data_IF_361366011797
#
_entry.id   IF_361366011797
#
_cell.length_a   1.000
_cell.length_b   1.000
_cell.length_c   1.000
_cell.angle_alpha   90.00
_cell.angle_beta   90.00
_cell.angle_gamma   90.00
#
_symmetry.space_group_name_H-M   'P 1'
#
loop_
_entity.id
_entity.type
_entity.pdbx_description
1 polymer ?
#
# COMPACT_ATOMS: atom_id res chain seq x y z
N UNK A 1 -43.00 -16.09 -28.89
CA UNK A 1 -42.20 -14.87 -29.18
C UNK A 1 -42.08 -14.18 -27.39
N UNK A 2 -42.78 -14.83 -26.10
CA UNK A 2 -42.47 -14.50 -24.73
C UNK A 2 -40.64 -14.99 -24.67
N UNK A 3 -40.71 -16.38 -24.67
CA UNK A 3 -39.43 -16.61 -24.11
C UNK A 3 -38.03 -16.20 -24.76
N UNK A 4 -38.48 -15.39 -26.01
CA UNK A 4 -37.07 -14.69 -26.73
C UNK A 4 -36.84 -13.25 -25.71
N UNK A 5 -38.13 -13.08 -25.35
CA UNK A 5 -37.62 -10.87 -24.52
C UNK A 5 -37.29 -11.63 -23.20
N UNK A 6 -37.28 -12.77 -22.51
CA UNK A 6 -36.97 -13.26 -21.51
C UNK A 6 -35.49 -13.47 -21.59
N UNK A 7 -34.95 -14.07 -22.74
CA UNK A 7 -33.72 -13.86 -22.53
C UNK A 7 -32.88 -13.30 -22.56
N UNK A 8 -33.35 -12.59 -23.29
CA UNK A 8 -33.06 -10.66 -23.76
C UNK A 8 -32.76 -9.93 -22.28
N UNK A 9 -33.71 -9.98 -21.52
CA UNK A 9 -33.54 -9.20 -20.58
C UNK A 9 -32.49 -10.16 -19.48
N UNK A 10 -32.42 -11.07 -19.38
CA UNK A 10 -31.82 -12.13 -18.74
C UNK A 10 -30.09 -11.71 -19.20
N UNK A 11 -29.62 -11.89 -20.62
CA UNK A 11 -28.87 -11.31 -21.01
C UNK A 11 -28.33 -10.12 -20.89
N UNK A 12 -28.98 -8.81 -20.70
CA UNK A 12 -28.88 -7.72 -20.49
C UNK A 12 -28.52 -7.50 -18.96
N UNK A 13 -28.81 -7.94 -18.17
CA UNK A 13 -28.98 -7.70 -16.37
C UNK A 13 -27.38 -8.82 -16.13
N UNK A 14 -27.50 -10.25 -16.88
CA UNK A 14 -26.18 -10.37 -16.51
C UNK A 14 -24.95 -9.25 -16.80
N UNK A 15 -25.18 -9.12 -18.24
CA UNK A 15 -24.31 -8.15 -19.05
C UNK A 15 -23.96 -6.50 -17.93
N UNK A 16 -24.94 -6.01 -17.12
CA UNK A 16 -24.57 -5.20 -16.31
C UNK A 16 -24.29 -5.49 -15.27
N UNK A 17 -24.59 -6.40 -14.64
CA UNK A 17 -23.98 -7.20 -13.24
C UNK A 17 -22.30 -7.57 -13.37
N UNK A 18 -21.98 -8.11 -14.45
CA UNK A 18 -20.54 -8.12 -15.13
C UNK A 18 -19.65 -6.58 -15.05
N UNK A 19 -20.53 -5.87 -15.61
CA UNK A 19 -19.74 -4.39 -15.93
C UNK A 19 -19.88 -3.86 -14.70
N UNK A 20 -20.96 -4.05 -13.50
CA UNK A 20 -20.35 -3.64 -12.30
C UNK A 20 -19.37 -3.99 -11.58
N UNK A 21 -19.12 -5.50 -11.65
CA UNK A 21 -18.27 -6.20 -11.03
C UNK A 21 -16.87 -5.99 -11.22
N UNK A 22 -17.01 -5.50 -12.85
CA UNK A 22 -15.20 -5.03 -13.44
C UNK A 22 -14.88 -3.58 -13.11
N UNK A 23 -16.09 -2.53 -12.63
CA UNK A 23 -15.54 -1.55 -12.02
C UNK A 23 -15.72 -1.33 -10.86
N UNK A 24 -15.96 -2.28 -10.24
CA UNK A 24 -15.30 -2.74 -8.46
C UNK A 24 -14.09 -2.78 -8.48
N UNK A 25 -13.43 -3.87 -8.96
CA UNK A 25 -11.76 -4.43 -9.55
C UNK A 25 -11.82 -2.90 -9.62
N UNK A 26 -11.49 -1.83 -10.48
CA UNK A 26 -10.76 -0.73 -11.04
C UNK A 26 -11.18 0.10 -10.18
N UNK A 27 -12.37 0.15 -9.46
CA UNK A 27 -11.99 0.79 -7.86
C UNK A 27 -11.50 0.80 -6.82
N UNK A 28 -11.38 -0.73 -5.96
CA UNK A 28 -10.21 -1.26 -5.47
C UNK A 28 -9.05 -0.58 -5.71
N UNK A 29 -8.54 -1.18 -6.86
CA UNK A 29 -7.30 -1.11 -7.25
C UNK A 29 -6.99 0.43 -7.64
N UNK A 30 -7.76 1.29 -7.89
CA UNK A 30 -7.04 2.59 -8.11
C UNK A 30 -7.33 3.56 -6.25
N UNK A 31 -8.02 2.78 -5.66
CA UNK A 31 -7.79 3.45 -4.18
C UNK A 31 -6.59 2.97 -3.49
N UNK A 32 -6.11 2.00 -4.02
CA UNK A 32 -5.07 1.59 -3.08
C UNK A 32 -3.87 1.73 -3.92
N UNK A 33 -3.50 2.76 -5.41
CA UNK A 33 -2.19 3.52 -5.57
C UNK A 33 -2.37 4.39 -5.04
N UNK A 34 -3.71 4.86 -4.67
CA UNK A 34 -4.08 6.58 -4.52
C UNK A 34 -3.71 6.54 -2.78
N UNK A 35 -3.89 5.69 -2.17
CA UNK A 35 -3.44 5.29 -0.90
C UNK A 35 -2.08 5.47 -0.58
N UNK A 36 -1.30 4.39 -1.33
CA UNK A 36 -0.08 3.96 -1.26
C UNK A 36 0.83 5.59 -1.89
N UNK A 37 0.47 6.52 -2.71
CA UNK A 37 0.64 7.81 -3.39
C UNK A 37 1.32 8.46 -2.15
N UNK A 38 -0.53 8.68 -1.38
CA UNK A 38 -0.72 9.46 0.05
C UNK A 38 0.46 9.28 0.57
N UNK A 39 0.78 7.73 1.47
CA UNK A 39 1.50 7.44 1.76
C UNK A 39 2.72 7.38 1.55
N UNK A 40 3.58 7.41 0.22
CA UNK A 40 4.70 7.74 -0.06
C UNK A 40 4.95 9.34 -0.03
N UNK A 41 4.16 10.34 -0.58
CA UNK A 41 4.26 11.65 -0.29
C UNK A 41 4.20 11.99 1.43
N UNK A 42 4.11 11.37 2.59
CA UNK A 42 3.87 11.60 4.00
C UNK A 42 5.30 11.12 4.52
N UNK A 43 5.48 9.59 4.16
CA UNK A 43 6.70 9.22 4.57
C UNK A 43 7.69 10.11 4.06
N UNK A 44 7.77 10.55 3.06
CA UNK A 44 9.00 11.88 2.06
C UNK A 44 9.06 12.92 3.03
N UNK A 45 7.90 13.64 3.10
CA UNK A 45 8.08 14.82 4.07
C UNK A 45 8.12 14.54 5.77
N UNK A 46 7.61 13.28 5.89
CA UNK A 46 8.37 13.17 7.50
C UNK A 46 9.52 13.00 7.56
N UNK A 47 10.41 12.38 6.10
CA UNK A 47 11.99 11.87 5.92
C UNK A 47 12.92 13.58 5.65
N UNK A 48 11.93 14.33 5.21
CA UNK A 48 13.10 15.26 5.03
C UNK A 48 12.90 16.59 6.47
N UNK A 49 11.99 16.27 6.98
CA UNK A 49 11.67 16.60 8.54
C UNK A 49 12.46 16.44 9.64
N UNK A 50 12.80 14.64 9.09
CA UNK A 50 13.61 14.15 9.87
C UNK A 50 15.15 14.62 9.88
N UNK A 51 15.39 14.37 8.93
CA UNK A 51 16.93 15.03 8.09
C UNK A 51 16.99 16.45 8.64
N UNK A 52 16.46 17.22 8.44
CA UNK A 52 16.51 18.67 8.87
C UNK A 52 16.50 19.05 10.68
N UNK A 53 16.02 18.06 11.11
CA UNK A 53 16.33 18.17 13.05
C UNK A 53 17.40 17.63 13.53
N UNK A 54 17.78 16.10 12.38
CA UNK A 54 19.38 15.52 12.72
C UNK A 54 20.46 16.14 12.46
N UNK A 55 20.05 17.37 11.52
CA UNK A 55 21.07 18.17 10.78
C UNK A 55 21.53 19.49 11.58
N UNK A 56 20.61 19.67 12.09
CA UNK A 56 20.40 21.00 13.41
C UNK A 56 21.02 20.73 14.44
N UNK A 57 20.72 19.61 15.35
CA UNK A 57 21.69 18.92 16.39
C UNK A 57 23.08 18.57 16.15
N UNK A 58 23.83 19.28 16.25
CA UNK A 58 25.11 19.31 15.82
C UNK A 58 25.62 18.04 16.28
N UNK A 59 25.73 17.14 17.86
CA UNK A 59 26.22 16.43 18.52
C UNK A 59 25.51 15.31 17.58
N UNK A 60 24.26 14.99 17.79
CA UNK A 60 23.62 13.96 16.68
C UNK A 60 24.23 13.91 15.24
N UNK A 61 24.65 15.20 14.31
CA UNK A 61 24.68 14.92 13.03
C UNK A 61 26.59 14.53 13.34
N UNK A 62 27.08 14.84 14.18
CA UNK A 62 28.14 14.60 14.50
C UNK A 62 28.33 13.14 14.76
N UNK A 63 28.15 12.70 15.80
CA UNK A 63 28.35 11.20 16.14
C UNK A 63 27.61 9.74 14.78
N UNK A 64 26.56 10.59 13.88
CA UNK A 64 26.26 10.04 12.54
C UNK A 64 27.28 10.21 11.62
N UNK A 65 28.18 11.13 11.36
CA UNK A 65 29.19 11.44 10.54
C UNK A 65 30.71 10.45 11.02
N UNK A 66 31.09 10.11 12.30
CA UNK A 66 31.68 9.65 13.21
C UNK A 66 31.35 8.20 12.63
N UNK A 67 29.95 7.62 12.86
CA UNK A 67 30.02 6.36 12.36
C UNK A 67 30.35 6.14 11.00
N UNK A 68 29.91 6.84 10.13
CA UNK A 68 29.64 6.61 8.94
C UNK A 68 31.34 6.76 8.62
N UNK A 69 32.33 7.73 8.89
CA UNK A 69 33.81 7.25 8.94
C UNK A 69 34.02 6.52 9.59
N UNK A 70 34.27 6.09 10.55
CA UNK A 70 34.41 4.67 11.14
C UNK A 70 34.20 3.52 10.81
N UNK A 71 33.40 3.40 9.66
CA UNK A 71 33.02 1.92 9.00
C UNK A 71 33.92 1.86 7.41
N UNK A 72 34.47 2.69 7.28
CA UNK A 72 35.25 2.88 5.89
C UNK A 72 35.78 1.54 5.22
N UNK A 73 36.02 0.33 6.25
CA UNK A 73 36.78 -0.97 6.07
C UNK A 73 36.28 -2.49 5.58
N UNK A 74 34.51 -2.25 5.45
CA UNK A 74 34.33 -3.14 4.69
C UNK A 74 32.56 -3.32 4.66
N UNK A 75 32.29 -2.64 3.19
CA UNK A 75 30.89 -3.24 2.70
C UNK A 75 30.04 -3.90 2.91
N UNK A 76 29.18 -3.50 4.19
CA UNK A 76 28.32 -3.68 4.77
C UNK A 76 27.40 -2.76 5.12
N UNK A 77 26.60 -1.98 4.61
CA UNK A 77 25.12 -1.09 5.38
C UNK A 77 24.67 -1.96 6.42
N UNK A 78 24.72 -2.99 6.79
CA UNK A 78 24.11 -3.79 7.88
C UNK A 78 24.86 -3.63 9.36
N UNK A 79 24.74 -2.12 9.63
CA UNK A 79 25.03 -2.33 11.35
C UNK A 79 23.82 -2.80 11.92
N UNK A 80 23.47 -3.63 12.01
CA UNK A 80 22.87 -4.26 12.74
C UNK A 80 22.70 -2.94 14.35
N UNK A 81 21.67 -2.64 14.70
CA UNK A 81 21.86 -1.40 15.17
C UNK A 81 21.60 -2.25 16.95
N UNK A 82 22.55 -2.87 17.54
CA UNK A 82 22.02 -3.06 18.74
C UNK A 82 22.75 -2.30 19.48
N UNK A 83 21.97 -1.31 20.78
CA UNK A 83 21.78 -0.52 21.71
C UNK A 83 23.67 0.14 21.81
N UNK A 84 23.48 1.43 21.14
CA UNK A 84 24.19 2.57 21.78
C UNK A 84 22.97 3.89 21.81
N UNK A 85 23.49 4.52 23.02
CA UNK A 85 22.75 5.50 23.60
C UNK A 85 22.61 6.79 22.79
N UNK A 86 23.54 6.81 21.87
CA UNK A 86 23.37 7.58 21.02
C UNK A 86 22.76 8.03 19.54
N UNK A 87 22.18 6.27 19.97
CA UNK A 87 21.13 6.34 18.83
C UNK A 87 19.66 6.27 19.19
N UNK A 88 19.27 6.66 20.09
CA UNK A 88 18.29 6.69 20.97
C UNK A 88 17.80 7.92 21.12
N UNK A 89 18.36 9.07 20.86
CA UNK A 89 18.26 10.61 20.16
C UNK A 89 17.98 10.44 18.70
N UNK A 90 18.84 9.59 17.80
CA UNK A 90 18.24 9.68 16.44
C UNK A 90 16.65 9.10 16.28
N UNK A 91 16.28 7.89 17.22
CA UNK A 91 15.59 7.43 16.84
C UNK A 91 13.61 8.09 17.95
N UNK A 92 14.32 8.56 18.86
CA UNK A 92 13.23 9.59 19.21
C UNK A 92 13.06 10.76 18.48
N UNK A 93 14.52 11.69 17.48
CA UNK A 93 13.57 12.22 16.59
C UNK A 93 12.54 11.86 15.43
N UNK A 94 13.29 10.58 14.59
CA UNK A 94 12.58 9.95 13.84
C UNK A 94 11.01 9.41 14.55
N UNK A 95 10.84 8.92 15.18
CA UNK A 95 9.72 8.63 16.08
C UNK A 95 8.52 9.68 16.40
N UNK A 96 9.46 10.67 16.96
CA UNK A 96 8.56 12.33 17.17
C UNK A 96 8.33 13.03 15.68
N UNK A 97 8.84 12.74 14.46
CA UNK A 97 8.36 13.36 13.25
C UNK A 97 7.24 12.16 12.05
N UNK A 98 7.38 11.16 12.68
CA UNK A 98 6.63 9.95 12.12
C UNK A 98 5.64 10.01 12.90
N UNK A 99 5.11 10.00 13.91
CA UNK A 99 4.08 10.65 15.25
C UNK A 99 3.18 11.82 14.50
N UNK A 100 4.13 13.11 14.29
CA UNK A 100 3.44 14.24 13.92
C UNK A 100 3.01 13.90 12.32
N UNK A 101 3.61 13.15 11.66
CA UNK A 101 2.69 13.06 9.97
C UNK A 101 1.90 11.65 10.40
N UNK A 102 1.15 11.24 11.39
CA UNK A 102 0.36 10.15 11.33
C UNK A 102 0.85 8.98 10.98
N UNK A 103 2.14 8.88 11.25
CA UNK A 103 2.56 7.25 10.43
C UNK A 103 3.05 6.35 11.85
N UNK A 104 2.19 5.89 12.08
CA UNK A 104 2.38 4.64 13.44
C UNK A 104 2.85 3.56 12.72
N UNK A 105 3.98 3.37 12.39
CA UNK A 105 4.72 2.24 12.05
C UNK A 105 6.01 1.85 12.34
N UNK A 106 6.43 0.43 12.28
CA UNK A 106 7.05 -0.39 13.00
C UNK A 106 8.31 -0.01 11.15
N UNK A 107 9.29 0.53 11.93
CA UNK A 107 10.44 1.45 11.23
C UNK A 107 11.69 0.78 11.04
N UNK A 108 12.76 0.94 10.53
CA UNK A 108 13.94 0.25 10.36
C UNK A 108 15.17 1.47 9.77
N UNK A 109 16.00 2.27 10.16
CA UNK A 109 16.73 3.52 9.67
C UNK A 109 18.53 3.12 9.56
N UNK A 110 19.07 3.49 9.08
CA UNK A 110 20.20 3.51 9.09
C UNK A 110 20.53 4.39 7.88
N UNK A 111 22.39 4.41 8.07
CA UNK A 111 22.67 6.01 7.35
C UNK A 111 24.13 5.14 6.57
N UNK A 112 23.99 5.53 5.60
CA UNK A 112 25.35 5.37 4.80
C UNK A 112 26.23 5.89 3.80
N UNK A 113 27.49 6.08 3.35
CA UNK A 113 28.17 7.50 2.59
C UNK A 113 27.64 7.09 1.25
N UNK A 114 27.24 8.32 0.12
CA UNK A 114 26.88 8.51 -1.34
C UNK A 114 27.77 7.44 -1.98
N UNK A 115 28.76 7.32 -1.73
CA UNK A 115 30.05 6.38 -2.67
C UNK A 115 29.48 4.84 -2.60
N UNK A 116 29.01 4.46 -1.72
CA UNK A 116 28.99 3.00 -1.26
C UNK A 116 27.46 2.60 -1.91
N UNK A 117 26.33 3.54 -1.79
CA UNK A 117 25.10 3.42 -2.34
C UNK A 117 25.21 2.86 -3.77
N UNK A 118 26.27 3.15 -4.72
CA UNK A 118 26.27 2.94 -6.24
C UNK A 118 25.69 1.33 -6.70
N UNK A 119 26.58 0.41 -5.82
CA UNK A 119 26.32 -0.83 -5.85
C UNK A 119 25.08 -1.67 -5.64
N UNK A 120 24.64 -0.79 -4.34
CA UNK A 120 23.40 -1.60 -4.02
C UNK A 120 21.96 0.11 -4.64
N UNK A 121 21.01 -0.79 -5.68
CA UNK A 121 20.36 -0.13 -5.59
C UNK A 121 18.96 -0.56 -4.27
N UNK A 122 19.09 0.44 -3.29
CA UNK A 122 18.32 0.54 -2.31
C UNK A 122 16.78 1.15 -3.00
N UNK A 123 16.20 0.62 -3.73
CA UNK A 123 14.97 1.10 -4.16
C UNK A 123 14.19 -0.28 -4.25
N UNK A 124 13.98 -0.46 -2.84
CA UNK A 124 12.87 -1.15 -2.41
C UNK A 124 11.88 -0.50 -1.92
N UNK A 125 10.84 -0.99 -2.77
CA UNK A 125 9.50 -0.29 -2.83
C UNK A 125 8.88 0.57 -1.07
N UNK A 126 9.78 -0.34 0.15
CA UNK A 126 9.49 -0.05 1.06
C UNK A 126 10.07 1.11 1.78
N UNK A 127 11.28 1.55 1.09
CA UNK A 127 12.77 1.77 1.40
C UNK A 127 12.59 3.84 1.06
N UNK A 128 12.73 4.58 1.98
CA UNK A 128 12.75 6.08 1.72
C UNK A 128 14.17 6.33 1.65
N UNK A 129 14.89 6.97 1.19
CA UNK A 129 16.16 7.60 0.93
C UNK A 129 15.93 8.63 0.48
N UNK A 130 16.90 9.73 1.78
CA UNK A 130 17.02 11.30 1.29
C UNK A 130 18.63 11.76 1.90
N UNK A 131 19.48 12.68 1.35
CA UNK A 131 20.89 13.39 1.50
C UNK A 131 20.79 14.03 3.26
N UNK A 132 21.47 13.79 3.92
CA UNK A 132 21.73 14.35 5.22
C UNK A 132 22.39 15.59 4.80
N UNK A 133 22.21 17.01 4.96
CA UNK A 133 22.22 18.26 4.63
C UNK A 133 22.48 19.29 6.09
N UNK A 134 23.68 18.74 6.58
CA UNK A 134 24.26 18.96 7.50
C UNK A 134 25.45 20.29 7.51
N UNK A 135 25.10 21.30 9.07
CA UNK A 135 25.78 22.27 9.00
C UNK A 135 27.64 21.80 9.24
N UNK A 136 28.01 20.42 9.29
CA UNK A 136 29.35 19.73 9.14
C UNK A 136 29.81 19.28 7.69
N UNK A 137 30.92 19.69 7.22
CA UNK A 137 31.17 19.61 5.83
C UNK A 137 31.48 18.34 5.55
N UNK A 138 31.86 17.50 6.53
CA UNK A 138 31.81 15.85 5.98
C UNK A 138 30.73 15.04 6.51
N UNK A 139 29.25 15.96 6.49
CA UNK A 139 28.43 15.05 6.23
C UNK A 139 27.36 14.85 4.80
N UNK A 140 28.41 16.17 4.10
CA UNK A 140 27.84 16.03 2.58
C UNK A 140 28.18 14.54 2.17
N UNK A 141 26.95 13.87 1.69
CA UNK A 141 26.63 12.82 0.88
C UNK A 141 26.67 11.74 1.47
N UNK A 142 26.01 12.00 3.11
CA UNK A 142 25.70 10.49 4.13
C UNK A 142 23.95 10.67 3.61
N UNK A 143 23.72 9.12 3.00
CA UNK A 143 22.84 8.98 2.62
C UNK A 143 21.63 8.18 4.42
N UNK A 144 20.18 9.23 4.35
CA UNK A 144 19.60 8.35 5.45
C UNK A 144 18.64 7.40 4.83
N UNK A 145 18.55 6.08 5.08
CA UNK A 145 17.09 5.45 4.35
C UNK A 145 16.62 4.98 5.92
N UNK A 146 15.39 4.93 5.73
CA UNK A 146 14.11 4.87 6.13
C UNK A 146 13.07 3.22 5.39
N UNK A 147 12.77 2.67 6.06
CA UNK A 147 12.28 1.08 5.55
C UNK A 147 10.65 1.23 6.55
N UNK A 148 10.19 1.10 6.22
CA UNK A 148 8.98 -0.10 6.27
C UNK A 148 8.25 -1.05 6.13
N UNK A 149 8.75 -1.90 6.76
CA UNK A 149 8.31 -3.39 6.63
C UNK A 149 7.14 -4.08 6.45
N UNK A 150 5.93 -2.80 7.33
CA UNK A 150 4.72 -3.36 7.31
C UNK A 150 3.68 -2.18 6.52
N UNK A 151 4.59 -1.40 5.50
CA UNK A 151 3.71 -0.67 4.40
C UNK A 151 2.71 -1.10 4.23
N UNK A 152 2.65 -2.30 3.44
CA UNK A 152 1.29 -3.19 3.06
C UNK A 152 0.31 -2.92 3.95
N UNK A 153 0.66 -3.46 5.00
CA UNK A 153 0.06 -3.94 5.62
C UNK A 153 -1.01 -2.40 6.26
N UNK A 154 -0.31 -1.51 6.71
CA UNK A 154 -1.43 -0.62 6.90
C UNK A 154 -2.13 0.43 5.47
N UNK A 155 -1.21 0.27 4.77
CA UNK A 155 -2.11 0.49 3.24
C UNK A 155 -3.58 -0.20 3.16
N UNK A 156 -3.81 -1.15 3.60
CA UNK A 156 -4.73 -2.20 3.36
C UNK A 156 -5.91 -1.18 5.03
N UNK A 157 -4.79 -1.31 5.62
CA UNK A 157 -5.57 -0.97 6.99
C UNK A 157 -6.52 0.28 6.40
N UNK A 158 -5.69 1.31 6.37
CA UNK A 158 -6.57 2.60 6.21
C UNK A 158 -7.31 2.18 4.76
N UNK A 159 -7.25 1.59 3.89
CA UNK A 159 -8.34 1.59 3.00
C UNK A 159 -9.58 0.43 3.74
N UNK A 160 -9.95 0.13 4.96
CA UNK A 160 -11.07 -0.57 5.60
C UNK A 160 -12.57 0.25 5.01
N UNK A 161 -12.66 1.45 4.66
CA UNK A 161 -14.21 2.01 4.29
C UNK A 161 -14.29 1.35 3.10
N UNK A 162 -13.59 1.83 2.40
CA UNK A 162 -14.26 1.79 0.97
C UNK A 162 -13.45 0.18 0.45
N UNK A 163 -12.99 -0.57 1.11
CA UNK A 163 -12.87 -2.13 0.68
C UNK A 163 -14.47 -3.19 1.30
N UNK A 164 -14.85 -2.05 2.68
CA UNK A 164 -15.64 -2.48 3.00
C UNK A 164 -16.82 -2.44 1.94
N UNK A 165 -17.37 -1.01 1.67
CA UNK A 165 -18.32 -0.96 0.54
C UNK A 165 -18.06 -1.87 -0.46
N UNK A 166 -16.88 -1.95 -1.38
CA UNK A 166 -16.68 -2.80 -2.25
C UNK A 166 -17.09 -4.17 -1.99
N UNK A 167 -17.07 -4.48 -0.66
CA UNK A 167 -17.47 -6.10 -0.60
C UNK A 167 -18.87 -6.09 -0.75
N UNK A 168 -19.20 -5.26 0.47
CA UNK A 168 -21.17 -4.95 0.19
C UNK A 168 -21.47 -5.39 -1.27
N UNK A 169 -21.07 -4.25 -1.95
CA UNK A 169 -21.31 -4.19 -3.47
C UNK A 169 -21.51 -5.79 -4.42
N UNK A 170 -20.06 -6.61 -4.22
CA UNK A 170 -19.92 -7.34 -4.73
C UNK A 170 -20.82 -8.66 -4.61
N UNK A 171 -20.84 -8.74 -2.81
CA UNK A 171 -21.88 -9.53 -2.00
C UNK A 171 -23.40 -9.32 -2.83
N UNK A 172 -23.97 -8.37 -3.18
CA UNK A 172 -25.09 -7.74 -3.42
C UNK A 172 -25.22 -7.92 -4.81
N UNK A 173 -23.99 -7.95 -5.68
CA UNK A 173 -24.22 -8.35 -7.10
C UNK A 173 -24.20 -10.21 -7.53
N UNK A 174 -23.51 -11.06 -6.38
CA UNK A 174 -23.25 -12.46 -6.32
C UNK A 174 -24.86 -13.08 -5.92
N UNK A 175 -25.69 -12.15 -4.89
CA UNK A 175 -27.11 -12.46 -4.66
C UNK A 175 -27.76 -11.99 -6.19
N UNK A 176 -27.65 -10.60 -6.66
CA UNK A 176 -28.45 -10.81 -7.47
C UNK A 176 -28.26 -11.92 -8.83
N UNK A 177 -27.11 -12.21 -9.10
CA UNK A 177 -26.96 -13.74 -9.74
C UNK A 177 -27.88 -14.46 -9.71
N UNK A 178 -27.75 -15.11 -8.38
CA UNK A 178 -27.93 -16.43 -7.73
C UNK A 178 -29.29 -16.43 -8.39
N UNK A 179 -30.45 -15.08 -7.61
CA UNK A 179 -31.98 -15.03 -8.01
C UNK A 179 -31.95 -14.96 -9.30
N UNK A 180 -31.53 -14.24 -10.13
CA UNK A 180 -31.29 -14.23 -11.77
C UNK A 180 -31.11 -15.61 -12.29
N UNK A 181 -30.18 -16.39 -11.86
CA UNK A 181 -30.49 -18.03 -12.02
C UNK A 181 -31.48 -18.85 -11.75
N UNK A 182 -31.43 -18.59 -10.50
CA UNK A 182 -32.95 -19.14 -9.91
C UNK A 182 -34.16 -19.12 -10.80
N UNK A 183 -35.04 -17.78 -10.84
CA UNK A 183 -35.41 -17.61 -11.60
C UNK A 183 -35.65 -18.01 -13.59
N UNK A 184 -34.19 -17.84 -13.76
CA UNK A 184 -34.20 -18.64 -14.85
C UNK A 184 -34.86 -20.22 -15.04
N UNK A 185 -34.08 -21.29 -13.69
CA UNK A 185 -34.30 -22.28 -13.57
C UNK A 185 -35.63 -22.75 -13.87
N UNK A 186 -36.29 -21.91 -12.63
CA UNK A 186 -38.12 -22.29 -12.38
C UNK A 186 -38.84 -21.87 -14.15
N UNK A 187 -38.39 -21.04 -14.74
CA UNK A 187 -38.96 -20.45 -16.45
C UNK A 187 -38.94 -21.51 -17.07
N UNK A 188 -37.77 -21.94 -17.06
CA UNK A 188 -37.65 -23.51 -17.93
C UNK A 188 -38.09 -24.93 -17.80
N UNK A 189 -38.17 -24.99 -16.70
CA UNK A 189 -38.97 -26.22 -15.56
C UNK A 189 -40.01 -26.16 -15.87
N UNK A 190 -40.98 -24.80 -15.80
CA UNK A 190 -42.42 -24.73 -16.43
C UNK A 190 -42.84 -24.19 -17.74
N UNK A 191 -41.88 -24.07 -18.98
CA UNK A 191 -41.98 -24.21 -19.85
C UNK A 191 -42.17 -26.03 -20.49
N UNK A 192 -41.33 -26.43 -19.68
CA UNK A 192 -40.98 -28.08 -20.28
C UNK A 192 -42.22 -28.49 -19.60
N UNK A 193 -43.06 -28.83 -18.62
CA UNK A 193 -44.44 -29.21 -18.35
C UNK A 193 -45.23 -28.70 -19.13
N UNK A 194 -45.16 -27.44 -19.82
CA UNK A 194 -46.34 -26.46 -20.74
C UNK A 194 -46.50 -27.49 -21.59
N UNK A 195 -45.41 -27.95 -22.80
CA UNK A 195 -44.82 -28.54 -23.76
C UNK A 195 -45.47 -29.92 -23.64
N UNK A 196 -45.01 -30.69 -22.39
CA UNK A 196 -45.67 -31.77 -22.50
C UNK A 196 -47.35 -31.65 -22.26
N UNK A 197 -48.06 -31.03 -21.42
CA UNK A 197 -49.49 -31.01 -21.12
C UNK A 197 -50.07 -30.83 -22.82
N UNK A 198 -49.49 -30.24 -23.84
CA UNK A 198 -49.79 -30.60 -25.43
C UNK A 198 -49.94 -31.28 -26.17
N UNK A 199 -49.07 -32.48 -25.91
CA UNK A 199 -48.64 -33.55 -26.93
C UNK A 199 -49.41 -34.86 -26.49
N UNK A 200 -50.65 -34.56 -24.98
CA UNK A 200 -51.44 -35.53 -24.71
C UNK A 200 -52.93 -35.20 -25.35
N UNK A 201 -52.91 -33.99 -26.09
CA UNK A 201 -54.34 -33.63 -26.34
C UNK A 201 -54.41 -33.96 -27.55
#
# INVERSE_FOLDING_TARGET
MRHKRTYLLMAIVSMLLLGLLANQIVYVYTAAIEQEAHFNEKASLALESIVNNVSEDYQVCQSVNDYCLGNDSNSSCKATFESKDEWQSVDSIIRTELLASNIDLKYRFDFCKSSISNDHPINTKNTFTTDLKGPVPSSAGILMHLEFPSKSNYIMRQMGLPFLSSVMMILLISIGFVVTFQYYRKEKENAAKTTECFIWV
#
